data_IF_357289240301
#
_entry.id   IF_357289240301
#
_cell.length_a   1.000
_cell.length_b   1.000
_cell.length_c   1.000
_cell.angle_alpha   90.00
_cell.angle_beta   90.00
_cell.angle_gamma   90.00
#
_symmetry.space_group_name_H-M   'P 1'
#
loop_
_entity.id
_entity.type
_entity.pdbx_description
1 polymer ?
#
# COMPACT_ATOMS: atom_id res chain seq x y z
N UNK A 1 -13.47 -10.54 6.84
CA UNK A 1 -12.68 -10.06 5.58
C UNK A 1 -13.15 -8.61 4.89
N UNK A 2 -12.27 -8.29 4.12
CA UNK A 2 -12.07 -6.64 3.90
C UNK A 2 -12.58 -7.17 2.50
N UNK A 3 -13.18 -6.17 1.69
CA UNK A 3 -13.77 -6.11 0.56
C UNK A 3 -12.89 -5.84 -0.59
N UNK A 4 -12.94 -6.00 -1.60
CA UNK A 4 -11.91 -5.57 -2.82
C UNK A 4 -11.85 -4.45 -3.48
N UNK A 5 -11.30 -3.51 -3.58
CA UNK A 5 -11.24 -2.36 -4.23
C UNK A 5 -11.43 -1.55 -2.76
N UNK A 6 -11.19 -1.65 -1.32
CA UNK A 6 -10.96 -1.00 -0.28
C UNK A 6 -9.36 -0.87 -0.32
N UNK A 7 -9.92 0.11 0.98
CA UNK A 7 -8.25 0.31 1.88
C UNK A 7 -8.14 -0.42 2.81
N UNK A 8 -7.62 -0.84 3.66
CA UNK A 8 -7.54 -1.43 5.02
C UNK A 8 -6.52 -0.88 5.97
N UNK A 9 -7.54 -0.35 6.89
CA UNK A 9 -6.52 0.01 7.97
C UNK A 9 -5.83 -1.40 8.70
N UNK A 10 -4.58 -1.30 9.13
CA UNK A 10 -3.90 -1.57 10.03
C UNK A 10 -3.89 -1.46 10.81
N UNK A 11 -4.42 -2.28 12.49
CA UNK A 11 -4.10 -1.45 13.95
C UNK A 11 -3.39 -2.72 14.33
N UNK A 12 -3.03 -3.57 14.29
CA UNK A 12 -1.75 -4.30 14.43
C UNK A 12 -0.85 -4.94 13.75
N UNK A 13 0.41 -5.64 14.34
CA UNK A 13 1.43 -6.18 13.56
C UNK A 13 1.21 -7.14 12.63
N UNK A 14 0.52 -8.14 13.55
CA UNK A 14 -0.52 -9.46 13.28
C UNK A 14 -1.02 -9.30 11.58
N UNK A 15 -2.17 -8.13 11.75
CA UNK A 15 -2.79 -7.55 10.97
C UNK A 15 -2.00 -7.55 9.66
N UNK A 16 -0.88 -7.00 9.90
CA UNK A 16 -0.28 -6.07 8.68
C UNK A 16 0.72 -7.73 7.80
N UNK A 17 0.90 -8.68 8.83
CA UNK A 17 1.87 -9.36 8.55
C UNK A 17 1.10 -10.96 7.83
N UNK A 18 -0.07 -11.11 8.09
CA UNK A 18 -1.15 -11.54 7.67
C UNK A 18 -1.62 -10.99 5.83
N UNK A 19 -1.42 -9.80 6.15
CA UNK A 19 -2.28 -9.44 4.80
C UNK A 19 -1.43 -9.90 3.66
N UNK A 20 0.04 -9.07 4.00
CA UNK A 20 1.19 -9.18 2.92
C UNK A 20 1.42 -10.88 2.79
N UNK A 21 1.49 -11.54 3.85
CA UNK A 21 1.36 -12.93 3.13
C UNK A 21 0.71 -13.63 2.67
N UNK A 22 -0.65 -13.40 2.63
CA UNK A 22 -2.01 -14.01 1.90
C UNK A 22 -1.35 -12.88 0.31
N UNK A 23 -0.83 -11.75 0.29
CA UNK A 23 -0.69 -11.10 -1.17
C UNK A 23 0.59 -11.27 -1.58
N UNK A 24 1.28 -12.04 -1.30
CA UNK A 24 2.54 -12.85 -1.74
C UNK A 24 2.10 -14.04 -2.12
N UNK A 25 1.69 -14.65 -1.24
CA UNK A 25 1.06 -16.00 -2.14
C UNK A 25 0.08 -16.21 -3.43
N UNK A 26 -0.38 -15.06 -3.59
CA UNK A 26 -1.42 -14.49 -4.49
C UNK A 26 -0.36 -13.73 -5.60
N UNK A 27 0.28 -13.62 -5.54
CA UNK A 27 1.16 -12.87 -6.37
C UNK A 27 0.67 -11.25 -6.68
N UNK A 28 -0.06 -11.27 -5.52
CA UNK A 28 -0.34 -9.71 -5.49
C UNK A 28 0.28 -8.04 -5.23
N UNK A 29 0.47 -7.08 -5.73
CA UNK A 29 1.32 -5.85 -5.71
C UNK A 29 0.20 -5.74 -4.36
N UNK A 30 0.85 -5.06 -3.53
CA UNK A 30 0.83 -4.28 -2.36
C UNK A 30 1.38 -3.28 -1.83
N UNK A 31 0.20 -2.02 -1.81
CA UNK A 31 0.67 -0.34 -1.59
C UNK A 31 0.33 0.27 -0.02
N UNK A 32 1.29 0.50 0.48
CA UNK A 32 1.12 0.34 2.18
C UNK A 32 0.96 1.74 1.96
N UNK A 33 0.24 3.07 2.44
CA UNK A 33 0.36 4.03 3.52
C UNK A 33 0.45 4.27 4.40
N UNK A 34 1.86 4.83 4.72
CA UNK A 34 2.08 5.03 6.13
C UNK A 34 1.64 6.77 6.22
N UNK A 35 0.92 6.77 7.44
CA UNK A 35 0.06 8.28 7.13
C UNK A 35 0.38 8.33 8.97
N UNK A 36 -0.10 9.85 9.65
CA UNK A 36 -0.60 9.86 10.68
C UNK A 36 -1.75 11.11 11.31
N UNK A 37 -2.02 11.19 12.01
CA UNK A 37 -3.44 12.08 12.07
C UNK A 37 -2.87 13.35 12.15
N UNK A 38 -1.91 13.46 12.48
CA UNK A 38 -1.90 15.10 12.59
C UNK A 38 -1.28 15.84 11.16
N UNK A 39 -1.08 14.82 10.12
CA UNK A 39 -0.69 15.34 9.11
C UNK A 39 -1.37 15.48 8.05
N UNK A 40 -1.36 17.09 7.89
CA UNK A 40 -1.99 17.79 6.34
C UNK A 40 -2.47 16.88 4.94
N UNK A 41 -1.08 17.19 4.58
CA UNK A 41 -0.32 16.58 3.32
C UNK A 41 -1.69 15.09 3.30
N UNK A 42 -1.40 14.05 4.41
CA UNK A 42 -1.92 12.70 4.77
C UNK A 42 -3.23 13.27 4.44
N UNK A 43 -4.28 13.78 4.72
CA UNK A 43 -5.82 13.94 4.68
C UNK A 43 -5.76 14.09 3.29
N UNK A 44 -5.01 15.28 2.79
CA UNK A 44 -4.98 15.59 1.50
C UNK A 44 -5.26 14.36 0.64
N UNK A 45 -4.12 13.32 0.38
CA UNK A 45 -3.84 12.46 -0.40
C UNK A 45 -4.77 11.05 -0.04
N UNK A 46 -5.41 11.07 1.40
CA UNK A 46 -6.06 9.88 1.83
C UNK A 46 -7.38 9.50 0.54
N UNK A 47 -8.24 10.91 0.09
CA UNK A 47 -9.45 10.01 -0.92
C UNK A 47 -9.12 9.60 -1.96
N UNK A 48 -7.61 10.10 -2.37
CA UNK A 48 -6.98 9.50 -3.60
C UNK A 48 -6.89 8.61 -3.61
N UNK A 49 -6.00 8.49 -2.67
CA UNK A 49 -5.68 6.42 -2.26
C UNK A 49 -6.84 5.41 -2.43
N UNK A 50 -7.60 6.27 -1.20
CA UNK A 50 -9.48 5.19 -1.61
C UNK A 50 -9.93 5.22 -3.35
N UNK A 51 -9.76 6.59 -3.78
CA UNK A 51 -9.99 6.46 -5.51
C UNK A 51 -9.66 5.05 -6.16
N UNK A 52 -7.74 5.26 -5.87
CA UNK A 52 -7.00 4.34 -6.57
C UNK A 52 -7.30 2.87 -6.25
N UNK A 53 -7.85 2.44 -5.00
CA UNK A 53 -7.91 1.29 -4.37
C UNK A 53 -9.33 0.40 -5.08
N UNK A 54 -9.99 1.68 -5.46
CA UNK A 54 -11.69 1.46 -6.22
C UNK A 54 -11.26 0.84 -7.59
N UNK A 55 -10.28 1.50 -8.55
CA UNK A 55 -9.51 1.44 -9.43
C UNK A 55 -9.02 0.14 -9.77
N UNK A 56 -8.23 -0.22 -9.05
CA UNK A 56 -7.18 -1.60 -9.24
C UNK A 56 -7.65 -2.51 -8.04
N UNK A 57 -9.08 -3.31 -8.36
CA UNK A 57 -9.56 -4.51 -7.35
C UNK A 57 -8.78 -5.18 -6.69
N UNK A 58 -7.58 -5.72 -7.80
CA UNK A 58 -7.01 -7.01 -7.67
C UNK A 58 -5.23 -6.84 -6.60
N UNK A 59 -5.26 -5.37 -6.71
CA UNK A 59 -4.33 -4.52 -5.47
C UNK A 59 -4.77 -4.51 -4.34
N UNK A 60 -3.84 -5.22 -3.28
CA UNK A 60 -4.26 -4.66 -1.64
C UNK A 60 -3.42 -3.31 -1.72
N UNK A 61 -4.35 -2.16 -0.96
CA UNK A 61 -4.15 -1.10 -0.17
C UNK A 61 -4.35 -1.65 1.38
N UNK A 62 -3.09 -0.98 1.87
CA UNK A 62 -2.96 -1.04 3.19
C UNK A 62 -2.96 0.97 3.35
N UNK A 63 -3.33 0.54 4.90
CA UNK A 63 -3.04 2.10 5.78
C UNK A 63 -2.24 1.87 7.02
N UNK A 64 -1.52 2.73 7.15
CA UNK A 64 -0.67 2.05 8.67
C UNK A 64 -0.47 3.38 9.40
N UNK A 65 -1.16 3.73 10.49
CA UNK A 65 -0.91 5.21 11.31
C UNK A 65 0.10 4.81 11.85
N UNK A 66 1.25 5.65 11.38
CA UNK A 66 2.38 5.27 12.31
C UNK A 66 2.65 5.71 14.18
N UNK A 67 2.16 6.15 14.62
CA UNK A 67 1.88 6.64 16.03
C UNK A 67 1.32 4.93 16.69
N UNK A 68 -0.26 4.45 15.52
CA UNK A 68 -0.54 3.36 16.03
C UNK A 68 0.40 2.26 16.25
N UNK A 69 0.97 1.86 14.95
CA UNK A 69 1.94 0.75 14.64
C UNK A 69 3.45 0.92 14.46
N UNK A 70 3.77 1.39 15.28
CA UNK A 70 5.08 1.90 15.32
C UNK A 70 5.49 1.28 14.74
N UNK A 71 5.70 -0.17 15.23
CA UNK A 71 6.79 -1.34 14.66
C UNK A 71 6.71 -1.35 13.31
N UNK A 72 5.92 -0.81 12.47
CA UNK A 72 5.53 -1.43 11.13
C UNK A 72 6.41 -0.53 10.46
N UNK A 73 6.22 1.20 10.57
CA UNK A 73 7.00 2.16 10.38
C UNK A 73 8.68 1.84 10.68
N UNK A 74 9.13 1.44 11.56
CA UNK A 74 10.23 0.96 11.85
C UNK A 74 10.87 0.15 10.85
N UNK A 75 10.16 -1.07 10.70
CA UNK A 75 10.34 -2.29 9.93
C UNK A 75 10.87 -1.43 8.16
N UNK A 76 10.12 -0.34 7.70
CA UNK A 76 10.54 0.55 6.44
C UNK A 76 11.17 1.39 6.95
N UNK A 77 12.18 1.61 7.94
CA UNK A 77 12.72 3.07 7.89
C UNK A 77 11.99 3.86 7.55
N UNK A 78 10.82 4.65 7.95
CA UNK A 78 9.70 5.37 7.50
C UNK A 78 9.89 6.49 8.42
N UNK A 79 10.50 8.14 7.81
CA UNK A 79 10.77 8.87 8.36
C UNK A 79 9.73 10.24 8.36
N UNK A 80 8.76 10.23 7.31
CA UNK A 80 8.36 11.42 6.78
C UNK A 80 6.59 10.91 6.37
N UNK A 81 5.90 11.51 6.70
CA UNK A 81 4.41 11.05 5.91
C UNK A 81 3.83 12.23 5.07
N UNK A 82 3.02 11.44 3.93
CA UNK A 82 2.85 10.37 3.80
C UNK A 82 3.56 9.32 3.13
N UNK A 83 4.31 8.31 3.08
CA UNK A 83 5.37 7.65 2.70
C UNK A 83 4.54 6.24 2.02
N UNK A 84 4.42 5.88 0.91
CA UNK A 84 3.98 4.67 -0.04
C UNK A 84 5.13 4.07 -0.15
N UNK A 85 4.93 3.02 0.29
CA UNK A 85 5.80 1.75 -0.03
C UNK A 85 4.98 0.47 -0.88
N UNK A 86 5.61 -0.03 -1.53
CA UNK A 86 5.02 -1.19 -3.02
C UNK A 86 6.06 -2.15 -2.79
N UNK A 87 5.16 -3.66 -2.42
CA UNK A 87 5.55 -4.53 -2.25
C UNK A 87 5.28 -5.15 -2.89
N UNK A 88 5.67 -6.21 -3.70
CA UNK A 88 6.17 -7.49 -4.59
C UNK A 88 6.18 -8.86 -4.72
N UNK A 89 5.97 -9.72 -4.14
CA UNK A 89 6.73 -11.31 -3.95
C UNK A 89 7.74 -10.96 -2.69
N UNK A 90 7.41 -10.54 -1.69
CA UNK A 90 8.30 -10.40 -0.52
C UNK A 90 9.38 -9.50 -0.85
N UNK A 91 8.90 -8.17 -1.36
CA UNK A 91 10.37 -7.11 -1.99
C UNK A 91 9.53 -6.25 -2.06
N UNK A 92 10.38 -5.17 -1.53
CA UNK A 92 9.90 -3.73 -1.02
C UNK A 92 10.63 -2.97 -2.88
N UNK A 93 9.35 -2.93 -4.01
CA UNK A 93 9.95 -2.82 -5.33
C UNK A 93 10.07 -1.39 -5.38
N UNK A 94 9.34 -0.75 -4.41
CA UNK A 94 9.02 0.93 -5.47
C UNK A 94 8.85 1.97 -3.61
N UNK A 95 9.25 3.11 -3.37
CA UNK A 95 9.13 3.77 -2.57
C UNK A 95 8.54 5.43 -3.34
N UNK A 96 7.49 6.34 -2.98
CA UNK A 96 7.00 7.08 -2.54
C UNK A 96 7.04 7.73 -1.73
N UNK A 97 7.87 9.00 -1.29
CA UNK A 97 7.62 9.77 -0.06
C UNK A 97 7.18 11.38 -0.49
N UNK A 98 5.87 11.16 0.60
CA UNK A 98 5.54 12.80 0.24
C UNK A 98 3.97 12.68 -0.79
N UNK A 99 2.82 13.57 -0.58
CA UNK A 99 1.30 13.37 -1.30
C UNK A 99 1.91 13.61 -2.45
N UNK A 100 2.64 13.21 -3.61
CA UNK A 100 2.52 13.61 -5.04
C UNK A 100 1.54 12.61 -5.61
N UNK A 101 0.46 13.14 -5.42
CA UNK A 101 -1.02 12.31 -6.45
C UNK A 101 -0.85 11.86 -7.54
N UNK A 102 -0.02 12.48 -8.69
CA UNK A 102 0.25 12.50 -10.26
C UNK A 102 1.31 10.82 -10.10
N UNK A 103 2.31 11.01 -9.16
CA UNK A 103 3.19 9.99 -8.85
C UNK A 103 2.77 8.62 -8.94
N UNK A 104 1.85 8.89 -7.42
CA UNK A 104 1.18 8.15 -6.71
C UNK A 104 0.35 7.61 -7.79
N UNK A 105 -0.32 7.85 -8.53
CA UNK A 105 -1.32 7.38 -9.26
C UNK A 105 -0.91 6.68 -10.85
N UNK A 106 0.26 6.90 -11.15
CA UNK A 106 1.03 6.76 -12.16
C UNK A 106 1.74 5.65 -11.78
N UNK A 107 2.92 5.37 -10.61
CA UNK A 107 3.31 4.00 -10.31
C UNK A 107 2.38 3.05 -9.86
N UNK A 108 1.05 3.22 -9.42
CA UNK A 108 0.32 2.10 -9.27
C UNK A 108 -0.30 1.92 -9.88
N UNK A 109 -0.59 2.57 -11.34
CA UNK A 109 -0.98 1.89 -12.63
C UNK A 109 0.11 1.28 -13.23
N UNK A 110 1.13 1.44 -13.21
CA UNK A 110 2.38 0.79 -13.48
C UNK A 110 2.73 -0.38 -13.06
N UNK A 111 2.54 -0.79 -11.93
CA UNK A 111 2.78 -1.56 -10.64
C UNK A 111 1.41 -2.50 -11.37
N UNK A 112 0.67 -2.34 -11.12
CA UNK A 112 -0.68 -2.92 -11.25
C UNK A 112 -0.55 -3.98 -12.25
N UNK A 113 -0.08 -3.25 -13.75
CA UNK A 113 -0.16 -4.03 -15.08
C UNK A 113 0.69 -5.00 -14.96
N UNK A 114 2.22 -4.41 -14.64
CA UNK A 114 3.01 -5.48 -14.11
C UNK A 114 2.69 -6.85 -12.88
N UNK A 115 2.01 -6.58 -12.30
CA UNK A 115 1.95 -7.86 -11.27
C UNK A 115 0.74 -8.71 -12.52
N UNK A 116 0.08 -7.80 -13.36
CA UNK A 116 -1.12 -8.50 -13.56
C UNK A 116 -0.14 -9.43 -14.53
N UNK A 117 0.23 -8.86 -15.26
CA UNK A 117 1.48 -9.55 -16.87
C UNK A 117 2.21 -10.49 -16.51
N UNK A 118 2.84 -10.51 -14.65
CA UNK A 118 3.25 -11.53 -14.45
C UNK A 118 2.81 -12.61 -13.76
N UNK A 119 1.49 -12.69 -13.35
CA UNK A 119 0.66 -13.59 -13.06
C UNK A 119 0.04 -14.64 -14.02
N UNK A 120 0.05 -13.60 -15.27
CA UNK A 120 -0.62 -14.39 -16.49
C UNK A 120 0.23 -15.37 -17.01
N UNK A 121 1.50 -14.55 -17.05
CA UNK A 121 2.70 -15.34 -17.25
C UNK A 121 3.23 -16.72 -16.90
N UNK A 122 2.80 -16.63 -15.52
CA UNK A 122 3.16 -17.63 -14.35
C UNK A 122 2.33 -18.81 -14.53
N UNK A 123 1.09 -18.51 -15.34
CA UNK A 123 -0.18 -19.49 -15.47
C UNK A 123 0.40 -21.15 -16.12
#
# INVERSE_FOLDING_TARGET
MAEEGQVIGIHKVEEFDTLVKLGNEAGKLIVVDFTASWCPPCRFIAPIFAELAKANVNVIFLKVDVDEVKEIAEKYGVNAMPTFVFLKDENEIHRIVGADKVQLGNKVAELARSAAASATSSA
#
